data_IF_378625606168
#
_entry.id   IF_378625606168
#
_cell.length_a   1.000
_cell.length_b   1.000
_cell.length_c   1.000
_cell.angle_alpha   90.00
_cell.angle_beta   90.00
_cell.angle_gamma   90.00
#
_symmetry.space_group_name_H-M   'P 1'
#
loop_
_entity.id
_entity.type
_entity.pdbx_description
1 polymer ?
#
# COMPACT_ATOMS: atom_id res chain seq x y z
N UNK A 1 -35.27 16.32 -11.35
CA UNK A 1 -33.77 16.75 -10.81
C UNK A 1 -33.40 18.43 -10.03
N UNK A 2 -33.05 18.70 -9.22
CA UNK A 2 -33.10 19.72 -9.26
C UNK A 2 -30.95 19.98 -9.46
N UNK A 3 -31.03 20.35 -10.07
CA UNK A 3 -29.79 20.28 -11.06
C UNK A 3 -28.79 21.53 -9.98
N UNK A 4 -29.68 22.28 -9.31
CA UNK A 4 -28.73 23.28 -8.79
C UNK A 4 -28.33 22.54 -7.00
N UNK A 5 -29.56 21.58 -6.35
CA UNK A 5 -28.87 20.77 -5.04
C UNK A 5 -27.75 19.50 -5.48
N UNK A 6 -27.72 19.37 -6.33
CA UNK A 6 -26.82 18.09 -7.08
C UNK A 6 -25.70 18.83 -7.13
N UNK A 7 -25.04 19.65 -8.32
CA UNK A 7 -23.87 20.55 -7.72
C UNK A 7 -23.54 20.98 -6.56
N UNK A 8 -24.36 21.88 -5.44
CA UNK A 8 -24.27 22.38 -4.51
C UNK A 8 -23.75 21.04 -3.62
N UNK A 9 -24.58 19.84 -3.78
CA UNK A 9 -24.41 18.53 -2.86
C UNK A 9 -22.72 17.95 -3.60
N UNK A 10 -22.32 17.90 -4.93
CA UNK A 10 -21.00 17.56 -5.05
C UNK A 10 -19.98 18.51 -4.86
N UNK A 11 -20.08 19.52 -4.98
CA UNK A 11 -18.92 20.73 -4.40
C UNK A 11 -18.86 20.93 -2.96
N UNK A 12 -19.43 20.34 -1.96
CA UNK A 12 -19.40 20.29 -0.62
C UNK A 12 -18.59 18.94 -0.35
N UNK A 13 -19.49 17.49 -1.36
CA UNK A 13 -17.92 16.70 -0.82
C UNK A 13 -17.27 16.67 -1.21
N UNK A 14 -16.82 17.83 -2.24
CA UNK A 14 -15.15 17.83 -3.01
C UNK A 14 -14.56 18.68 -1.81
N UNK A 15 -15.35 19.78 -0.94
CA UNK A 15 -14.79 20.55 -0.18
C UNK A 15 -13.91 19.72 1.05
N UNK A 16 -15.25 18.77 1.47
CA UNK A 16 -14.75 17.97 2.61
C UNK A 16 -13.82 16.73 2.09
N UNK A 17 -13.44 16.10 1.08
CA UNK A 17 -12.83 15.06 0.51
C UNK A 17 -11.69 16.18 0.72
N UNK A 18 -11.31 16.99 0.20
CA UNK A 18 -10.15 18.02 -0.19
C UNK A 18 -9.40 18.14 1.74
N UNK A 19 -10.07 18.65 2.49
CA UNK A 19 -9.96 18.28 4.18
C UNK A 19 -9.46 17.52 4.60
N UNK A 20 -10.22 15.75 4.02
CA UNK A 20 -10.18 14.87 4.96
C UNK A 20 -8.55 14.63 4.21
N UNK A 21 -7.89 15.05 2.88
CA UNK A 21 -6.85 14.36 2.16
C UNK A 21 -5.64 15.61 3.10
N UNK A 22 -6.03 16.44 3.28
CA UNK A 22 -5.12 17.46 3.77
C UNK A 22 -4.68 17.05 5.17
N UNK A 23 -5.99 16.41 5.60
CA UNK A 23 -5.78 15.90 7.19
C UNK A 23 -5.00 14.49 7.62
N UNK A 24 -5.54 13.55 6.14
CA UNK A 24 -4.50 12.64 5.97
C UNK A 24 -2.60 12.79 5.43
N UNK A 25 -2.57 13.63 4.98
CA UNK A 25 -1.19 14.06 4.64
C UNK A 25 -0.29 14.47 5.88
N UNK A 26 -1.02 15.71 6.57
CA UNK A 26 -0.43 15.90 8.03
C UNK A 26 0.05 14.57 9.01
N UNK A 27 -1.71 13.75 8.90
CA UNK A 27 -0.76 12.56 9.77
C UNK A 27 -0.14 11.90 9.27
N UNK A 28 -0.03 11.26 7.90
CA UNK A 28 1.25 10.47 7.28
C UNK A 28 2.64 11.28 7.81
N UNK A 29 2.76 12.40 7.18
CA UNK A 29 4.00 13.37 7.46
C UNK A 29 4.50 12.90 8.81
N UNK A 30 3.96 13.43 9.82
CA UNK A 30 4.15 13.06 11.51
C UNK A 30 4.66 11.86 11.68
N UNK A 31 3.23 11.12 11.20
CA UNK A 31 3.54 9.37 11.39
C UNK A 31 5.13 8.98 10.93
N UNK A 32 5.22 9.26 10.42
CA UNK A 32 6.64 8.85 9.05
C UNK A 32 7.66 9.16 9.88
N UNK A 33 7.54 10.81 10.22
CA UNK A 33 8.49 11.22 11.10
C UNK A 33 9.03 10.32 12.31
N UNK A 34 7.98 9.96 13.21
CA UNK A 34 8.08 9.48 14.34
C UNK A 34 8.75 8.32 14.19
N UNK A 35 8.52 7.34 13.03
CA UNK A 35 8.69 6.24 12.53
C UNK A 35 10.35 6.63 12.48
N UNK A 36 10.71 7.26 11.68
CA UNK A 36 12.41 7.72 11.39
C UNK A 36 13.19 7.86 12.55
N UNK A 37 12.39 7.95 13.97
CA UNK A 37 13.05 8.85 14.97
C UNK A 37 12.68 6.97 16.08
N UNK A 38 12.18 6.57 15.72
CA UNK A 38 11.87 5.20 16.82
C UNK A 38 11.98 3.90 16.56
N UNK A 39 11.71 3.54 15.35
CA UNK A 39 11.56 2.20 14.47
C UNK A 39 12.72 1.67 14.21
N UNK A 40 12.86 0.30 14.01
CA UNK A 40 13.55 -0.31 13.68
C UNK A 40 13.12 -1.50 13.26
N UNK A 41 13.46 -1.49 11.42
CA UNK A 41 12.54 -2.71 10.78
C UNK A 41 12.88 -4.15 11.12
N UNK A 42 14.65 -4.17 11.71
CA UNK A 42 14.76 -5.59 11.83
C UNK A 42 14.27 -5.96 13.50
N UNK A 43 13.68 -5.18 14.29
CA UNK A 43 13.70 -5.63 15.50
C UNK A 43 12.30 -5.34 15.32
N UNK A 44 11.38 -4.29 14.89
CA UNK A 44 10.24 -3.81 15.43
C UNK A 44 9.25 -4.67 14.34
N UNK A 45 8.79 -5.40 14.69
CA UNK A 45 7.36 -6.76 13.33
C UNK A 45 5.62 -5.87 13.84
N UNK A 46 5.78 -4.82 14.20
CA UNK A 46 4.79 -4.17 14.34
C UNK A 46 4.77 -2.41 14.14
N UNK A 47 3.78 -1.50 13.62
CA UNK A 47 4.01 -0.18 13.84
C UNK A 47 2.60 0.05 15.05
N UNK A 48 2.99 0.91 15.96
CA UNK A 48 1.95 0.93 16.67
C UNK A 48 2.65 2.92 17.55
N UNK A 49 1.87 3.70 16.44
CA UNK A 49 1.82 5.20 16.56
C UNK A 49 0.60 6.32 17.16
N UNK A 50 0.82 7.18 18.04
CA UNK A 50 0.05 7.54 18.59
C UNK A 50 0.10 9.17 18.64
N UNK A 51 -0.71 9.74 18.25
CA UNK A 51 -0.56 11.52 18.74
C UNK A 51 -1.99 12.07 19.02
N UNK A 52 -1.94 13.04 19.96
CA UNK A 52 -2.92 14.04 20.47
C UNK A 52 -3.64 14.56 19.35
N UNK A 53 -2.55 15.03 18.73
CA UNK A 53 -2.79 15.86 16.93
C UNK A 53 -3.36 15.62 15.91
N UNK A 54 -3.71 14.00 16.17
CA UNK A 54 -4.54 13.57 15.02
C UNK A 54 -5.79 12.90 15.05
N UNK A 55 -6.60 13.38 14.44
CA UNK A 55 -8.11 13.29 14.10
C UNK A 55 -8.25 11.26 14.05
N UNK A 56 -9.31 11.13 14.61
CA UNK A 56 -9.71 9.98 14.67
C UNK A 56 -10.65 9.46 13.63
N UNK A 57 -11.05 10.24 12.19
CA UNK A 57 -12.20 9.83 11.34
C UNK A 57 -11.01 9.48 10.45
N UNK A 58 -9.71 9.61 10.35
CA UNK A 58 -8.52 9.35 9.43
C UNK A 58 -7.43 8.78 9.32
N UNK A 59 -7.24 8.21 10.85
CA UNK A 59 -6.10 7.26 11.27
C UNK A 59 -6.32 5.81 10.96
N UNK A 60 -7.66 5.13 9.90
CA UNK A 60 -7.35 4.26 9.26
C UNK A 60 -7.15 4.28 8.02
N UNK A 61 -6.95 5.37 7.36
CA UNK A 61 -6.67 5.19 6.22
C UNK A 61 -4.81 5.33 6.23
N UNK A 62 -4.15 5.72 7.05
CA UNK A 62 -2.73 6.53 7.16
C UNK A 62 -2.31 4.79 8.17
N UNK A 63 -3.25 4.14 8.73
CA UNK A 63 -2.94 2.88 9.09
C UNK A 63 -2.36 1.94 7.80
N UNK A 64 -3.15 1.80 7.09
CA UNK A 64 -3.56 1.32 5.57
C UNK A 64 -2.25 1.64 5.05
N UNK A 65 -1.90 2.88 4.77
CA UNK A 65 -0.65 3.66 3.70
C UNK A 65 0.15 3.00 4.85
N UNK A 66 0.56 2.92 6.30
CA UNK A 66 1.75 2.82 6.58
C UNK A 66 2.10 1.11 6.54
N UNK A 67 0.88 0.44 6.98
CA UNK A 67 1.21 -1.67 6.39
C UNK A 67 1.58 -1.21 4.99
N UNK A 68 1.21 -1.12 4.12
CA UNK A 68 1.70 -1.01 3.04
C UNK A 68 3.14 -0.59 2.43
N UNK A 69 3.42 0.45 2.36
CA UNK A 69 4.67 1.12 3.08
C UNK A 69 5.38 0.45 3.84
N UNK A 70 5.58 -0.21 4.68
CA UNK A 70 6.51 -1.14 5.48
C UNK A 70 6.23 -2.43 5.89
N UNK A 71 4.93 -2.73 5.52
CA UNK A 71 4.88 -4.65 5.40
C UNK A 71 4.87 -5.20 6.81
N UNK A 72 3.92 -4.03 7.45
CA UNK A 72 4.10 -4.51 9.41
C UNK A 72 2.41 -4.22 9.69
N UNK A 73 2.00 -5.34 10.38
CA UNK A 73 0.77 -4.72 11.29
C UNK A 73 0.91 -3.27 11.94
N UNK A 74 0.10 -2.93 11.88
CA UNK A 74 -0.27 -1.30 12.04
C UNK A 74 -1.11 -0.97 12.88
N UNK A 75 -1.01 -0.18 14.09
CA UNK A 75 -1.78 0.56 14.65
C UNK A 75 -1.73 2.03 14.79
N UNK A 76 -3.06 2.73 14.03
CA UNK A 76 -2.94 4.35 14.16
C UNK A 76 -3.71 4.89 15.56
N UNK A 77 -3.49 5.44 16.33
CA UNK A 77 -4.35 5.99 17.35
C UNK A 77 -4.36 7.90 17.64
N UNK A 78 -5.42 7.90 17.44
CA UNK A 78 -5.71 9.00 17.89
C UNK A 78 -6.40 9.61 19.65
N UNK A 79 -5.40 10.39 20.26
CA UNK A 79 -5.71 10.43 21.61
C UNK A 79 -6.40 11.67 21.76
N UNK A 80 -7.78 11.73 22.61
CA UNK A 80 -8.23 12.74 23.03
C UNK A 80 -7.65 13.82 24.19
N UNK A 81 -8.08 14.54 24.69
CA UNK A 81 -7.86 15.64 25.89
C UNK A 81 -7.67 15.49 26.97
N UNK A 82 -8.55 13.88 27.54
CA UNK A 82 -8.54 12.73 28.99
C UNK A 82 -7.05 11.85 28.69
N UNK A 83 -6.87 11.81 27.39
CA UNK A 83 -5.71 10.96 27.17
C UNK A 83 -6.37 9.44 26.63
N UNK A 84 -7.73 9.35 26.52
CA UNK A 84 -7.73 8.00 25.75
C UNK A 84 -7.65 8.36 24.66
N UNK A 85 -7.08 7.01 23.86
CA UNK A 85 -6.81 6.79 22.62
C UNK A 85 -8.02 5.64 21.78
N UNK A 86 -8.62 6.52 20.70
CA UNK A 86 -9.55 5.36 19.44
C UNK A 86 -8.59 4.98 18.25
N UNK A 87 -7.87 4.23 18.63
CA UNK A 87 -7.13 3.51 16.97
C UNK A 87 -7.46 2.26 16.11
N UNK A 88 -7.06 2.53 14.88
CA UNK A 88 -7.60 1.41 13.60
C UNK A 88 -6.43 1.09 13.44
N UNK A 89 -6.38 -0.15 13.03
CA UNK A 89 -5.36 -1.41 12.68
C UNK A 89 -6.10 -2.01 11.45
N UNK A 90 -4.41 -2.09 10.67
CA UNK A 90 -4.81 -2.86 9.46
C UNK A 90 -3.19 -3.98 9.63
N UNK A 91 -3.92 -5.04 9.15
CA UNK A 91 -2.77 -6.08 9.17
C UNK A 91 -2.45 -6.73 7.36
N UNK A 92 -1.48 -7.58 7.83
CA UNK A 92 -0.63 -8.18 6.66
C UNK A 92 -1.06 -9.75 6.56
N UNK A 93 -1.21 -10.45 5.55
CA UNK A 93 -1.11 -11.70 5.28
C UNK A 93 -1.21 -12.84 6.67
N UNK A 94 -1.50 -13.69 7.21
CA UNK A 94 -0.71 -14.20 8.28
C UNK A 94 -1.00 -13.61 9.47
N UNK A 95 -1.43 -12.30 9.68
CA UNK A 95 -1.46 -11.72 10.84
C UNK A 95 -2.69 -11.61 11.81
N UNK A 96 -3.68 -11.93 12.22
CA UNK A 96 -4.85 -11.60 12.65
C UNK A 96 -5.03 -10.79 14.21
N UNK A 97 -5.40 -9.42 13.45
CA UNK A 97 -5.48 -8.46 14.80
C UNK A 97 -6.94 -8.88 15.93
N UNK A 98 -7.85 -9.43 15.31
CA UNK A 98 -8.06 -9.73 16.15
C UNK A 98 -8.21 -10.74 17.35
N UNK A 99 -6.71 -11.81 17.15
CA UNK A 99 -6.74 -12.30 18.11
C UNK A 99 -5.42 -11.73 18.68
N UNK A 100 -4.40 -10.87 18.03
CA UNK A 100 -3.62 -9.58 18.82
C UNK A 100 -4.16 -8.99 19.78
N UNK A 101 -5.32 -8.46 19.36
CA UNK A 101 -6.53 -7.74 20.44
C UNK A 101 -6.86 -8.52 21.86
N UNK A 102 -7.51 -9.89 21.43
CA UNK A 102 -7.65 -10.50 22.45
C UNK A 102 -6.33 -11.29 23.69
N UNK A 103 -4.63 -11.15 22.47
CA UNK A 103 -4.02 -11.69 23.74
C UNK A 103 -3.35 -10.44 24.42
N UNK A 104 -3.39 -9.07 23.84
CA UNK A 104 -3.16 -7.92 24.49
C UNK A 104 -4.09 -7.14 25.04
N UNK A 105 -5.45 -7.74 25.77
CA UNK A 105 -6.41 -7.48 26.33
C UNK A 105 -6.19 -6.54 27.71
N UNK A 106 -5.49 -6.84 28.52
CA UNK A 106 -5.01 -5.88 29.90
C UNK A 106 -4.65 -5.06 29.58
N UNK A 107 -3.99 -4.64 28.01
CA UNK A 107 -3.28 -3.67 27.86
C UNK A 107 -4.20 -2.32 27.28
N UNK A 108 -5.36 -2.64 27.21
CA UNK A 108 -7.03 -2.19 26.16
C UNK A 108 -7.66 -2.02 26.80
N UNK A 109 -8.57 -0.43 26.73
CA UNK A 109 -10.03 -0.62 27.43
C UNK A 109 -11.09 -1.15 26.95
N UNK A 110 -10.63 -1.20 25.98
CA UNK A 110 -11.63 -2.29 24.98
C UNK A 110 -10.84 -2.79 23.28
N UNK A 111 -11.58 -3.51 22.44
CA UNK A 111 -11.28 -3.56 21.05
C UNK A 111 -11.55 -4.69 20.70
N UNK A 112 -11.96 -4.69 18.65
CA UNK A 112 -12.57 -5.71 18.29
C UNK A 112 -11.89 -5.53 17.00
N UNK A 113 -12.35 -6.58 15.73
CA UNK A 113 -12.50 -6.41 14.60
C UNK A 113 -12.28 -7.60 13.83
N UNK A 114 -11.79 -7.71 12.81
CA UNK A 114 -11.43 -9.04 11.73
C UNK A 114 -10.21 -9.20 11.85
N UNK A 115 -9.50 -10.10 11.08
CA UNK A 115 -8.11 -10.45 11.10
C UNK A 115 -7.26 -9.46 10.32
N UNK A 116 -8.01 -8.26 9.15
CA UNK A 116 -7.15 -7.17 8.67
C UNK A 116 -7.44 -6.29 8.67
N UNK A 117 -8.71 -5.87 9.64
CA UNK A 117 -9.06 -4.70 10.10
C UNK A 117 -9.41 -5.02 11.37
N UNK A 118 -8.88 -4.07 12.36
CA UNK A 118 -9.51 -3.56 13.78
C UNK A 118 -9.17 -2.42 14.64
N UNK A 119 -10.32 -2.28 15.46
CA UNK A 119 -10.71 -1.24 16.30
C UNK A 119 -9.99 -1.41 17.33
N UNK A 120 -9.12 -0.11 18.27
CA UNK A 120 -9.20 -0.83 20.00
C UNK A 120 -9.51 0.89 20.79
N UNK A 121 -9.58 0.91 21.84
CA UNK A 121 -9.56 2.07 23.10
C UNK A 121 -8.40 1.75 24.11
N UNK A 122 -7.29 2.83 23.97
CA UNK A 122 -6.63 2.34 24.97
C UNK A 122 -5.96 3.43 25.76
N UNK A 123 -5.94 3.68 27.11
CA UNK A 123 -5.01 4.78 27.41
C UNK A 123 -3.77 5.29 27.06
N UNK A 124 -3.29 6.09 26.84
CA UNK A 124 -2.24 7.22 26.50
C UNK A 124 -1.05 6.27 27.34
N UNK A 125 -1.09 6.07 28.37
CA UNK A 125 0.21 5.74 29.53
C UNK A 125 -0.04 4.52 29.12
N UNK A 126 -0.55 3.28 28.45
CA UNK A 126 -0.58 1.99 27.77
C UNK A 126 0.03 1.84 26.78
N UNK A 127 0.74 3.22 25.62
CA UNK A 127 0.31 2.60 24.43
C UNK A 127 1.89 2.02 24.13
N UNK A 128 2.84 2.05 25.20
CA UNK A 128 4.59 1.23 25.23
C UNK A 128 3.85 -0.23 25.40
N UNK A 129 3.38 -0.45 26.71
CA UNK A 129 2.74 -2.30 26.88
C UNK A 129 2.14 -2.86 25.72
N UNK A 130 1.22 -1.85 25.31
CA UNK A 130 0.13 -2.82 24.41
C UNK A 130 1.44 -2.88 23.03
N UNK A 131 2.47 -1.69 22.27
CA UNK A 131 3.48 -1.88 21.58
C UNK A 131 4.06 -3.10 21.91
N UNK A 132 4.70 -3.47 22.71
CA UNK A 132 5.32 -4.66 23.53
C UNK A 132 4.52 -6.04 23.40
N UNK A 133 3.55 -6.16 23.97
CA UNK A 133 2.76 -6.96 24.02
C UNK A 133 2.32 -7.51 22.36
N UNK A 134 1.95 -6.63 21.56
CA UNK A 134 1.44 -6.62 19.95
C UNK A 134 2.88 -7.07 18.96
N UNK A 135 4.00 -6.55 19.61
CA UNK A 135 5.32 -6.92 18.65
C UNK A 135 5.42 -7.96 19.28
N UNK A 136 5.76 -8.84 20.72
CA UNK A 136 5.77 -10.33 20.67
C UNK A 136 4.89 -10.98 20.58
N UNK A 137 3.56 -10.75 20.48
CA UNK A 137 2.50 -12.09 19.80
C UNK A 137 3.10 -11.94 18.56
N UNK A 138 3.12 -11.02 17.77
CA UNK A 138 3.53 -11.41 16.02
C UNK A 138 5.14 -12.12 15.83
N UNK A 139 5.66 -11.91 16.76
CA UNK A 139 7.13 -12.36 16.33
C UNK A 139 6.59 -13.86 16.99
N UNK A 140 5.81 -14.13 17.99
CA UNK A 140 5.72 -15.50 18.79
C UNK A 140 5.01 -16.56 17.58
N UNK A 141 3.63 -15.40 16.81
CA UNK A 141 2.51 -16.58 15.90
C UNK A 141 3.41 -16.41 14.18
N UNK A 142 4.30 -15.70 14.34
CA UNK A 142 5.12 -15.40 12.41
C UNK A 142 5.97 -15.89 12.46
N UNK A 143 6.77 -16.75 11.27
CA UNK A 143 8.13 -16.63 10.94
C UNK A 143 8.49 -15.32 9.91
N UNK A 144 9.68 -15.26 9.89
CA UNK A 144 10.47 -14.13 9.31
C UNK A 144 9.72 -13.90 8.01
N UNK A 145 9.63 -15.38 7.35
CA UNK A 145 9.26 -15.52 5.84
C UNK A 145 7.64 -15.00 5.45
N UNK A 146 6.98 -15.67 6.70
CA UNK A 146 5.40 -14.58 6.45
C UNK A 146 5.07 -13.60 6.36
N UNK A 147 6.60 -12.60 7.20
CA UNK A 147 6.36 -11.35 7.54
C UNK A 147 7.13 -10.74 6.37
N UNK A 148 7.75 -11.29 5.22
CA UNK A 148 8.47 -10.93 4.07
C UNK A 148 7.02 -10.28 2.73
N UNK A 149 6.96 -9.34 2.34
CA UNK A 149 6.55 -9.19 1.03
C UNK A 149 6.11 -10.07 -0.03
N UNK A 150 5.20 -10.75 -0.40
CA UNK A 150 5.17 -11.91 -1.50
C UNK A 150 4.62 -11.25 -2.60
N UNK A 151 4.92 -11.12 -3.87
CA UNK A 151 4.14 -10.79 -4.95
C UNK A 151 3.88 -12.34 -5.92
N UNK A 152 2.60 -12.61 -5.60
CA UNK A 152 2.25 -13.94 -7.05
C UNK A 152 2.16 -13.34 -8.11
N UNK A 153 3.17 -13.75 -9.01
CA UNK A 153 3.31 -13.84 -9.79
C UNK A 153 2.42 -14.86 -10.86
N UNK A 154 1.05 -14.62 -11.79
CA UNK A 154 0.60 -15.97 -12.51
C UNK A 154 1.19 -15.83 -13.55
N UNK A 155 2.19 -15.36 -14.28
CA UNK A 155 2.20 -15.75 -15.63
C UNK A 155 3.87 -14.79 -16.10
N UNK A 156 4.86 -15.36 -16.38
CA UNK A 156 6.34 -14.96 -17.18
C UNK A 156 5.71 -14.91 -18.74
N UNK A 157 6.12 -13.59 -19.07
CA UNK A 157 5.69 -13.07 -20.25
C UNK A 157 6.42 -12.22 -21.17
N UNK A 158 7.25 -12.18 -22.07
CA UNK A 158 8.02 -11.66 -23.09
C UNK A 158 7.29 -10.40 -23.17
N UNK A 159 8.13 -9.28 -23.54
CA UNK A 159 7.36 -7.76 -24.08
C UNK A 159 6.65 -7.92 -25.78
N UNK A 160 7.48 -8.98 -26.54
CA UNK A 160 7.13 -9.68 -27.54
C UNK A 160 5.54 -9.72 -27.53
N UNK A 161 5.25 -11.06 -26.30
CA UNK A 161 3.85 -11.51 -26.16
C UNK A 161 2.70 -10.30 -26.27
N UNK A 162 3.25 -9.04 -25.27
CA UNK A 162 2.41 -7.71 -24.68
C UNK A 162 1.90 -7.01 -26.20
N UNK A 163 0.58 -8.16 -26.71
CA UNK A 163 -0.31 -7.57 -27.80
C UNK A 163 -1.34 -6.68 -27.52
N UNK A 164 -1.88 -6.51 -28.46
CA UNK A 164 -3.46 -5.83 -28.33
C UNK A 164 -4.33 -7.03 -27.74
N UNK A 165 -4.44 -8.20 -29.04
CA UNK A 165 -4.86 -9.43 -28.60
C UNK A 165 -4.76 -10.11 -27.65
N UNK A 166 -3.58 -10.24 -26.92
CA UNK A 166 -3.51 -10.78 -25.74
C UNK A 166 -3.95 -9.62 -24.42
N UNK A 167 -4.50 -8.34 -24.56
CA UNK A 167 -4.91 -7.46 -24.03
C UNK A 167 -6.66 -7.59 -24.00
N UNK A 168 -6.80 -8.06 -25.42
CA UNK A 168 -8.46 -8.43 -25.51
C UNK A 168 -8.78 -9.69 -25.02
N UNK A 169 -7.82 -10.50 -24.85
CA UNK A 169 -8.42 -11.61 -24.09
C UNK A 169 -8.20 -11.49 -22.76
N UNK A 170 -7.30 -10.63 -22.19
CA UNK A 170 -7.33 -10.22 -20.81
C UNK A 170 -8.24 -9.74 -20.20
N UNK A 171 -8.86 -8.79 -20.40
CA UNK A 171 -10.16 -8.27 -20.34
C UNK A 171 -11.33 -8.81 -20.53
N UNK A 172 -10.99 -9.99 -21.17
CA UNK A 172 -12.49 -11.26 -20.73
C UNK A 172 -12.78 -11.43 -19.64
N UNK A 173 -11.56 -11.31 -18.28
CA UNK A 173 -11.53 -11.70 -16.75
C UNK A 173 -12.05 -10.78 -16.26
N UNK A 174 -12.50 -9.61 -16.36
CA UNK A 174 -13.05 -8.65 -15.55
C UNK A 174 -14.78 -9.05 -15.80
N UNK A 175 -14.83 -8.30 -14.23
CA UNK A 175 -14.62 -7.24 -13.77
C UNK A 175 -13.48 -7.89 -12.58
N UNK A 176 -12.61 -7.18 -12.36
CA UNK A 176 -11.13 -7.32 -11.20
C UNK A 176 -11.64 -6.59 -9.94
N UNK A 177 -11.35 -7.90 -8.97
CA UNK A 177 -11.66 -6.97 -7.53
C UNK A 177 -10.94 -7.99 -6.36
N UNK A 178 -11.33 -7.68 -5.89
CA UNK A 178 -10.91 -8.53 -4.28
C UNK A 178 -11.16 -10.22 -4.34
N UNK A 179 -12.23 -10.68 -4.92
CA UNK A 179 -11.93 -12.30 -5.37
C UNK A 179 -11.83 -12.56 -6.04
N UNK A 180 -11.42 -11.89 -7.57
CA UNK A 180 -10.83 -11.82 -8.94
C UNK A 180 -9.76 -10.69 -8.84
N UNK A 181 -8.35 -11.49 -8.47
CA UNK A 181 -7.23 -10.02 -8.59
C UNK A 181 -7.11 -10.06 -10.01
N UNK A 182 -6.52 -8.31 -10.17
CA UNK A 182 -6.11 -8.38 -11.89
C UNK A 182 -4.78 -9.15 -11.74
N UNK A 183 -4.41 -10.01 -13.04
CA UNK A 183 -3.61 -11.18 -12.68
C UNK A 183 -1.85 -9.92 -13.16
N UNK A 184 -1.08 -10.36 -12.40
CA UNK A 184 0.06 -9.90 -12.32
C UNK A 184 0.88 -10.69 -13.17
N UNK A 185 1.95 -10.28 -14.10
CA UNK A 185 2.81 -10.58 -15.50
C UNK A 185 4.30 -10.26 -14.70
N UNK A 186 5.38 -10.88 -15.31
CA UNK A 186 6.77 -11.11 -14.93
C UNK A 186 7.49 -10.79 -15.90
N UNK A 187 8.14 -9.68 -16.53
CA UNK A 187 8.96 -10.25 -17.31
C UNK A 187 10.55 -10.38 -17.06
N UNK A 188 11.15 -11.15 -17.51
CA UNK A 188 12.67 -11.30 -16.87
C UNK A 188 13.46 -10.54 -17.61
N UNK A 189 14.98 -10.28 -17.38
CA UNK A 189 16.38 -9.76 -18.05
C UNK A 189 15.89 -8.42 -19.37
N UNK A 190 15.24 -7.33 -18.14
CA UNK A 190 14.51 -5.94 -18.92
C UNK A 190 15.91 -5.55 -18.59
N UNK A 191 15.64 -4.51 -19.76
CA UNK A 191 16.64 -3.21 -19.53
C UNK A 191 16.38 -1.82 -19.70
N UNK A 192 16.71 -0.38 -19.30
CA UNK A 192 16.54 0.91 -19.30
C UNK A 192 16.77 1.33 -20.43
N UNK A 193 16.36 1.98 -21.11
CA UNK A 193 17.09 2.55 -22.46
C UNK A 193 17.17 3.74 -22.32
N UNK A 194 16.51 4.84 -21.47
CA UNK A 194 16.47 5.99 -21.35
C UNK A 194 16.75 6.24 -19.95
N UNK A 195 17.19 6.97 -19.04
CA UNK A 195 16.62 7.65 -17.67
C UNK A 195 15.52 7.35 -17.69
N UNK A 196 14.87 6.98 -15.98
CA UNK A 196 13.76 7.32 -15.87
C UNK A 196 12.99 8.64 -15.38
N UNK A 197 11.76 9.05 -16.05
CA UNK A 197 11.40 10.27 -16.25
C UNK A 197 10.06 10.90 -14.99
N UNK A 198 10.63 11.64 -14.29
CA UNK A 198 9.51 11.61 -13.12
C UNK A 198 7.90 12.35 -14.15
N UNK A 199 6.66 11.91 -13.76
CA UNK A 199 5.69 12.35 -14.18
C UNK A 199 4.81 12.90 -12.84
N UNK A 200 4.05 13.63 -13.09
CA UNK A 200 3.29 14.14 -11.68
C UNK A 200 4.09 14.61 -10.40
N UNK A 201 4.00 14.24 -9.37
CA UNK A 201 4.30 14.75 -8.23
C UNK A 201 5.24 12.91 -7.83
N UNK A 202 4.86 12.23 -7.76
CA UNK A 202 5.33 10.87 -7.45
C UNK A 202 5.57 9.54 -8.39
N UNK A 203 5.15 9.57 -9.40
CA UNK A 203 5.55 8.42 -10.58
C UNK A 203 6.17 8.95 -11.19
N UNK A 204 7.20 7.52 -12.04
CA UNK A 204 8.25 7.50 -12.98
C UNK A 204 7.85 6.76 -14.27
N UNK A 205 7.76 7.12 -15.02
CA UNK A 205 7.90 6.68 -16.37
C UNK A 205 9.04 6.54 -16.78
N UNK A 206 9.21 4.76 -17.25
CA UNK A 206 10.11 4.17 -18.01
C UNK A 206 10.23 3.54 -18.81
N UNK A 207 11.39 3.81 -19.78
CA UNK A 207 11.63 3.31 -21.25
C UNK A 207 12.87 1.73 -21.08
N UNK A 208 11.94 0.77 -21.37
CA UNK A 208 12.55 -0.29 -21.29
C UNK A 208 13.03 -0.81 -22.52
N UNK A 209 13.46 -2.26 -22.61
CA UNK A 209 14.12 -3.07 -23.57
C UNK A 209 14.03 -4.49 -23.06
N UNK A 210 13.20 -5.67 -23.97
CA UNK A 210 13.64 -6.77 -23.63
C UNK A 210 13.74 -7.24 -25.01
N UNK A 211 15.19 -7.96 -25.33
CA UNK A 211 15.72 -8.12 -26.77
C UNK A 211 15.54 -7.30 -27.37
N UNK A 212 14.86 -7.49 -28.54
CA UNK A 212 14.80 -6.38 -29.50
C UNK A 212 13.16 -5.53 -29.78
N UNK A 213 12.40 -5.73 -28.37
CA UNK A 213 11.21 -5.35 -28.48
C UNK A 213 10.85 -3.97 -26.96
N UNK A 214 10.96 -2.82 -27.47
CA UNK A 214 10.31 -1.59 -26.37
C UNK A 214 9.48 -1.41 -25.86
N UNK A 215 9.37 -0.87 -24.56
CA UNK A 215 8.20 -0.68 -24.11
C UNK A 215 8.24 0.09 -22.91
N UNK A 216 7.44 1.17 -22.94
CA UNK A 216 7.09 2.56 -21.65
C UNK A 216 6.14 1.90 -21.01
N UNK A 217 6.55 1.95 -19.49
CA UNK A 217 5.49 1.60 -18.58
C UNK A 217 5.11 2.76 -17.39
N UNK A 218 4.15 3.02 -16.20
CA UNK A 218 4.23 4.00 -15.29
C UNK A 218 4.44 3.19 -14.11
N UNK A 219 5.35 3.44 -13.33
CA UNK A 219 5.59 3.39 -11.76
C UNK A 219 5.23 3.80 -11.08
N UNK A 220 4.04 3.60 -10.40
CA UNK A 220 2.93 4.67 -9.84
C UNK A 220 3.66 4.50 -8.20
N UNK A 221 3.61 5.63 -7.60
CA UNK A 221 4.43 6.23 -6.54
C UNK A 221 6.12 5.33 -6.51
N UNK A 222 6.73 5.45 -7.56
CA UNK A 222 8.10 5.12 -7.76
C UNK A 222 8.83 6.14 -7.72
N UNK A 223 8.73 7.50 -7.45
CA UNK A 223 9.70 8.24 -7.97
C UNK A 223 10.72 8.88 -6.35
N UNK A 224 10.18 8.37 -5.27
CA UNK A 224 10.67 7.85 -4.41
C UNK A 224 11.64 7.09 -3.83
N UNK A 225 12.03 5.68 -4.96
CA UNK A 225 12.44 4.64 -4.69
C UNK A 225 13.42 4.93 -5.43
N UNK A 226 14.58 4.15 -4.66
CA UNK A 226 16.20 3.81 -5.51
C UNK A 226 15.58 2.62 -6.32
N UNK A 227 16.27 2.47 -8.02
CA UNK A 227 15.63 1.62 -8.69
C UNK A 227 17.29 0.25 -8.82
N UNK A 228 16.72 -0.49 -8.44
CA UNK A 228 17.68 -1.39 -8.64
C UNK A 228 19.10 -1.34 -9.96
N UNK A 229 20.62 -1.95 -10.29
CA UNK A 229 20.99 -1.95 -11.47
C UNK A 229 20.13 -3.42 -12.15
N UNK A 230 20.20 -2.71 -13.50
CA UNK A 230 20.10 -3.83 -14.45
C UNK A 230 20.52 -4.90 -14.93
N UNK A 231 20.28 -6.13 -15.43
CA UNK A 231 19.01 -5.97 -15.99
C UNK A 231 17.76 -6.44 -14.47
N UNK A 232 16.60 -5.85 -15.01
CA UNK A 232 15.69 -6.35 -13.98
C UNK A 232 14.78 -7.15 -14.52
N UNK A 233 13.96 -7.72 -13.04
CA UNK A 233 12.83 -8.44 -13.06
C UNK A 233 12.05 -7.44 -13.32
N UNK A 234 10.55 -7.47 -13.72
CA UNK A 234 9.33 -6.62 -13.52
C UNK A 234 8.22 -7.28 -13.40
N UNK A 235 7.82 -6.81 -12.26
CA UNK A 235 6.04 -7.34 -12.10
C UNK A 235 5.22 -6.60 -11.89
N UNK A 236 4.71 -6.66 -13.23
CA UNK A 236 3.77 -5.47 -13.92
C UNK A 236 2.32 -6.40 -14.44
N UNK A 237 0.88 -4.87 -13.79
CA UNK A 237 0.15 -5.12 -14.84
C UNK A 237 -0.41 -4.63 -16.27
N UNK A 238 -1.19 -4.64 -17.26
CA UNK A 238 -1.56 -4.27 -18.13
C UNK A 238 -3.04 -3.93 -18.59
N UNK A 239 -3.27 -2.90 -19.12
CA UNK A 239 -4.45 -2.04 -18.76
C UNK A 239 -4.47 -1.40 -20.46
N UNK A 240 -5.80 -1.11 -21.34
CA UNK A 240 -6.18 -0.31 -22.53
C UNK A 240 -5.91 1.20 -21.80
N UNK A 241 -4.95 1.66 -22.84
CA UNK A 241 -4.92 3.12 -22.57
C UNK A 241 -5.69 3.25 -24.05
N UNK A 242 -6.21 4.33 -24.54
CA UNK A 242 -7.12 5.02 -25.38
C UNK A 242 -6.69 6.57 -25.59
N UNK A 243 -5.82 6.75 -26.27
CA UNK A 243 -5.65 8.56 -26.14
C UNK A 243 -5.99 8.53 -27.96
N UNK A 244 -6.41 9.58 -27.95
CA UNK A 244 -7.01 10.19 -29.75
C UNK A 244 -7.34 8.99 -30.53
N UNK A 245 -8.44 7.96 -30.12
CA UNK A 245 -8.89 7.14 -30.94
C UNK A 245 -8.25 5.96 -31.10
N UNK A 246 -6.47 5.89 -30.37
CA UNK A 246 -5.50 5.04 -30.95
C UNK A 246 -5.94 4.38 -29.41
N UNK A 247 -5.77 2.40 -29.42
CA UNK A 247 -6.14 2.25 -28.32
C UNK A 247 -4.37 1.23 -27.92
N UNK A 248 -3.45 1.26 -27.52
CA UNK A 248 -2.25 0.90 -26.92
C UNK A 248 -2.14 0.18 -25.72
N UNK A 249 -1.27 -1.09 -25.45
CA UNK A 249 -1.04 -1.55 -24.26
C UNK A 249 -0.59 -0.55 -23.46
N UNK A 250 -0.50 -0.71 -22.11
CA UNK A 250 -0.04 0.46 -20.99
C UNK A 250 0.65 -0.93 -20.19
N UNK A 251 1.55 -0.22 -19.53
CA UNK A 251 1.81 -1.13 -18.47
C UNK A 251 2.34 -0.34 -17.62
N UNK A 252 1.46 -1.30 -16.17
CA UNK A 252 1.55 -0.49 -14.72
C UNK A 252 2.81 -0.97 -13.77
N UNK A 253 3.61 -0.66 -13.47
CA UNK A 253 4.91 -1.64 -12.74
C UNK A 253 4.40 -1.50 -11.14
N UNK A 254 4.11 -3.02 -11.07
CA UNK A 254 3.70 -3.02 -9.48
C UNK A 254 5.58 -3.30 -8.54
N UNK A 255 6.55 -3.90 -8.83
CA UNK A 255 7.76 -4.10 -8.60
C UNK A 255 9.20 -4.17 -9.59
N UNK A 256 10.22 -3.57 -8.85
CA UNK A 256 11.11 -4.06 -9.90
C UNK A 256 12.41 -4.82 -8.98
N UNK A 257 12.99 -5.33 -9.23
CA UNK A 257 13.98 -6.33 -8.91
C UNK A 257 15.21 -6.72 -9.61
N UNK A 258 16.53 -6.17 -9.27
CA UNK A 258 17.83 -6.80 -9.89
C UNK A 258 17.84 -8.36 -10.75
N UNK A 259 17.85 -8.52 -11.59
CA UNK A 259 17.34 -10.12 -12.19
C UNK A 259 18.41 -11.05 -11.35
N UNK A 260 18.27 -11.56 -11.44
CA UNK A 260 19.37 -12.81 -10.86
C UNK A 260 19.10 -13.84 -12.00
N UNK A 261 20.43 -14.53 -12.29
CA UNK A 261 20.47 -16.09 -12.83
C UNK A 261 20.20 -17.00 -12.17
N UNK A 262 19.39 -17.86 -12.27
CA UNK A 262 18.98 -18.77 -11.42
C UNK A 262 20.10 -20.41 -11.74
#
# INVERSE_FOLDING_TARGET
>A
MDNRRAVQLAQMLDSHNRKRQEEEEAIRTDAVQMLHNSFDPERDNVIVLGSRAWHPGVVGIVASQLMRRYHKPTFVIAFDESGVGKGSGRSIPGVSLVQAIHQCADTLVSGGGHDMAAGLVIEESRMDDFRRAFNRYVSETTTEEQRCPVLNIDMEVSFQALTLDLLDSYEKLEPFGNSNPQPLFMSSDVFPTEPPKRVGTNHLKLFMRQGMVERDAIFFNGAERELPNPPWDIAFTIDRNVYRGRASLSISIQEIRSHQEM
#
